data_IF_569818434979
#
_entry.id   IF_569818434979
#
_cell.length_a   1.000
_cell.length_b   1.000
_cell.length_c   1.000
_cell.angle_alpha   90.00
_cell.angle_beta   90.00
_cell.angle_gamma   90.00
#
_symmetry.space_group_name_H-M   'P 1'
#
loop_
_entity.id
_entity.type
_entity.pdbx_description
1 polymer ?
#
# COMPACT_ATOMS: atom_id res chain seq x y z
N UNK A 1 -9.42 -9.00 -11.26
CA UNK A 1 -9.16 -10.39 -11.36
C UNK A 1 -10.01 -11.79 -11.18
N UNK A 2 -10.83 -11.49 -11.98
CA UNK A 2 -12.22 -12.56 -12.15
C UNK A 2 -11.73 -13.46 -13.10
N UNK A 3 -10.93 -13.60 -13.63
CA UNK A 3 -11.05 -14.43 -15.17
C UNK A 3 -10.14 -15.64 -14.40
N UNK A 4 -10.43 -17.03 -14.88
CA UNK A 4 -10.12 -18.33 -14.90
C UNK A 4 -9.45 -18.75 -16.05
N UNK A 5 -8.38 -19.16 -16.43
CA UNK A 5 -6.64 -18.77 -15.24
C UNK A 5 -6.83 -17.74 -15.19
N UNK A 6 -6.20 -17.50 -13.77
CA UNK A 6 -6.00 -15.87 -13.91
C UNK A 6 -4.46 -15.75 -14.14
N UNK A 7 -4.52 -14.66 -14.96
CA UNK A 7 -3.84 -14.17 -15.82
C UNK A 7 -2.84 -12.81 -14.74
N UNK A 8 -1.74 -13.30 -14.33
CA UNK A 8 -1.11 -12.35 -14.08
C UNK A 8 -0.10 -11.57 -14.93
N UNK A 9 0.36 -10.07 -14.31
CA UNK A 9 1.30 -9.07 -15.08
C UNK A 9 2.50 -9.58 -15.19
N UNK A 10 4.17 -9.42 -16.01
CA UNK A 10 5.13 -10.31 -16.70
C UNK A 10 5.42 -9.44 -15.12
N UNK A 11 5.13 -8.11 -14.49
CA UNK A 11 5.81 -7.42 -13.18
C UNK A 11 6.06 -8.16 -12.25
N UNK A 12 4.48 -8.84 -11.91
CA UNK A 12 3.88 -9.61 -10.79
C UNK A 12 4.83 -10.72 -10.61
N UNK A 13 4.76 -11.56 -11.96
CA UNK A 13 5.14 -12.49 -11.93
C UNK A 13 6.71 -12.27 -11.40
N UNK A 14 7.40 -11.56 -12.11
CA UNK A 14 9.12 -11.43 -11.81
C UNK A 14 8.69 -10.82 -10.58
N UNK A 15 8.45 -9.87 -9.36
CA UNK A 15 8.13 -10.02 -8.27
C UNK A 15 8.09 -11.04 -7.89
N UNK A 16 7.38 -11.83 -7.61
CA UNK A 16 7.34 -13.00 -6.62
C UNK A 16 8.57 -14.16 -6.96
N UNK A 17 9.65 -14.26 -8.43
CA UNK A 17 9.98 -14.84 -8.38
C UNK A 17 11.44 -14.19 -7.76
N UNK A 18 11.77 -12.70 -7.72
CA UNK A 18 13.00 -11.84 -6.74
C UNK A 18 12.17 -12.28 -5.22
N UNK A 19 11.03 -12.54 -5.26
CA UNK A 19 10.45 -13.06 -3.45
C UNK A 19 11.20 -14.28 -3.04
N UNK A 20 11.21 -15.26 -4.14
CA UNK A 20 11.84 -16.46 -4.08
C UNK A 20 13.39 -16.55 -3.83
N UNK A 21 13.93 -15.49 -4.39
CA UNK A 21 15.53 -15.31 -4.08
C UNK A 21 15.94 -14.69 -2.73
N UNK A 22 15.10 -13.75 -2.41
CA UNK A 22 15.21 -12.87 -1.72
C UNK A 22 14.74 -12.73 -0.58
N UNK A 23 14.84 -12.33 0.53
CA UNK A 23 14.19 -12.54 1.99
C UNK A 23 13.67 -11.22 2.09
N UNK A 24 12.13 -10.84 2.57
CA UNK A 24 11.92 -9.68 2.46
C UNK A 24 10.54 -9.75 3.56
N UNK A 25 11.45 -8.60 4.76
CA UNK A 25 10.91 -8.66 5.73
C UNK A 25 9.46 -7.97 5.91
N UNK A 26 9.47 -6.83 4.59
CA UNK A 26 8.18 -6.01 4.80
C UNK A 26 7.97 -5.28 3.08
N UNK A 27 6.71 -5.54 3.21
CA UNK A 27 6.58 -5.16 1.70
C UNK A 27 5.24 -4.28 1.79
N UNK A 28 5.55 -3.05 1.23
CA UNK A 28 4.76 -1.82 1.23
C UNK A 28 4.58 -1.64 -0.47
N UNK A 29 3.20 -1.32 -0.70
CA UNK A 29 2.89 -0.89 -2.01
C UNK A 29 1.65 0.29 -2.12
N UNK A 30 1.69 1.02 -2.75
CA UNK A 30 -0.13 1.62 -3.07
C UNK A 30 -0.15 1.24 -4.22
N UNK A 31 -1.31 0.94 -3.99
CA UNK A 31 -2.92 0.72 -4.99
C UNK A 31 -3.68 1.68 -5.47
N UNK A 32 -3.32 1.79 -6.97
CA UNK A 32 -4.68 2.74 -7.62
C UNK A 32 -5.48 1.86 -8.37
N UNK A 33 -6.75 2.35 -8.30
CA UNK A 33 -8.04 1.47 -8.54
C UNK A 33 -9.02 2.64 -8.66
N UNK A 34 -10.25 2.14 -9.16
CA UNK A 34 -11.45 3.89 -9.60
C UNK A 34 -11.09 4.62 -9.22
N UNK A 35 -9.68 5.30 -10.18
CA UNK A 35 -9.56 6.79 -9.70
C UNK A 35 -8.68 7.24 -8.08
N UNK A 36 -8.34 6.34 -7.28
CA UNK A 36 -8.73 6.43 -5.87
C UNK A 36 -7.27 5.88 -5.21
N UNK A 37 -6.17 6.02 -4.87
CA UNK A 37 -5.04 5.24 -4.13
C UNK A 37 -5.49 5.13 -2.75
N UNK A 38 -4.80 3.79 -2.36
CA UNK A 38 -4.56 3.25 -1.04
C UNK A 38 -3.59 2.97 -0.52
N UNK A 39 -3.22 2.51 0.53
CA UNK A 39 -1.61 2.19 0.87
C UNK A 39 -1.67 1.00 1.61
N UNK A 40 -0.69 -0.47 1.15
CA UNK A 40 -0.61 -1.72 2.30
C UNK A 40 0.69 -2.01 2.62
N UNK A 41 0.38 -2.50 3.79
CA UNK A 41 1.71 -2.74 4.46
C UNK A 41 2.27 -4.41 5.02
N UNK A 42 2.51 -5.12 4.79
CA UNK A 42 2.09 -6.68 5.13
C UNK A 42 4.16 -6.47 6.06
N UNK A 43 4.06 -6.99 6.98
CA UNK A 43 4.81 -7.91 8.35
C UNK A 43 4.51 -9.08 8.10
N UNK A 44 5.70 -10.39 8.84
CA UNK A 44 5.25 -11.62 8.95
C UNK A 44 4.60 -11.66 10.11
N UNK A 45 4.97 -10.70 10.83
CA UNK A 45 4.43 -10.75 12.48
C UNK A 45 3.62 -10.00 12.71
N UNK A 46 2.71 -9.32 11.81
CA UNK A 46 1.42 -8.58 11.88
C UNK A 46 0.26 -8.71 10.74
N UNK A 47 1.17 -9.28 9.78
CA UNK A 47 -0.09 -9.78 8.74
C UNK A 47 -0.41 -8.48 8.08
N UNK A 48 -1.14 -8.25 6.68
CA UNK A 48 -1.54 -7.31 5.66
C UNK A 48 -2.50 -6.27 6.27
N UNK A 49 -1.76 -5.15 6.83
CA UNK A 49 -2.72 -3.67 7.11
C UNK A 49 -3.01 -2.82 5.73
N UNK A 50 -3.76 -2.55 5.80
CA UNK A 50 -4.19 -0.94 4.87
C UNK A 50 -4.57 0.25 5.08
N UNK A 51 -4.46 1.20 4.60
CA UNK A 51 -4.73 2.47 5.20
C UNK A 51 -5.61 3.41 3.37
N UNK A 52 -7.09 3.63 3.71
CA UNK A 52 -7.59 3.96 2.68
C UNK A 52 -8.14 5.62 3.41
N UNK A 53 -7.95 7.01 3.07
CA UNK A 53 -8.32 8.08 2.76
C UNK A 53 -9.91 8.32 2.90
N UNK A 54 -10.35 7.90 2.10
CA UNK A 54 -11.43 7.82 1.97
C UNK A 54 -12.26 6.95 3.25
N UNK A 55 -11.67 5.97 4.06
CA UNK A 55 -12.62 4.81 5.06
C UNK A 55 -12.80 3.38 3.81
N UNK A 56 -12.90 3.38 2.63
CA UNK A 56 -13.57 2.12 1.95
C UNK A 56 -12.64 1.14 1.92
N UNK A 57 -13.43 -0.15 1.52
CA UNK A 57 -12.98 -1.57 1.89
C UNK A 57 -11.87 -1.90 0.90
N UNK A 58 -10.73 -2.27 1.15
CA UNK A 58 -10.16 -3.22 0.34
C UNK A 58 -10.61 -3.09 -1.60
N UNK A 59 -10.22 -3.64 -2.07
CA UNK A 59 -10.75 -4.44 -3.49
C UNK A 59 -10.95 -5.70 -3.31
N UNK A 60 -11.71 -7.02 -3.50
CA UNK A 60 -12.27 -8.15 -2.80
C UNK A 60 -11.02 -9.10 -3.53
N UNK A 61 -10.05 -8.55 -4.36
CA UNK A 61 -9.32 -9.37 -5.15
C UNK A 61 -8.02 -9.51 -4.54
N UNK A 62 -7.75 -7.74 -3.87
CA UNK A 62 -6.49 -7.70 -3.21
C UNK A 62 -5.93 -8.60 -2.43
N UNK A 63 -6.90 -9.37 -1.73
CA UNK A 63 -6.52 -10.47 -0.65
C UNK A 63 -6.06 -11.38 -1.20
N UNK A 64 -6.59 -11.71 -2.28
CA UNK A 64 -6.39 -13.25 -3.21
C UNK A 64 -5.09 -12.82 -4.35
N UNK A 65 -4.74 -11.54 -4.27
CA UNK A 65 -3.54 -12.05 -5.47
C UNK A 65 -2.46 -11.73 -4.44
N UNK A 66 -2.41 -11.01 -3.08
CA UNK A 66 -1.54 -10.95 -2.30
C UNK A 66 -1.84 -12.34 -1.92
N UNK A 67 -2.14 -13.14 -1.68
CA UNK A 67 -2.02 -14.44 -0.64
C UNK A 67 -1.36 -15.48 -1.74
N UNK A 68 -1.54 -15.65 -3.18
CA UNK A 68 -0.80 -15.97 -4.51
C UNK A 68 0.54 -15.48 -4.61
N UNK A 69 0.57 -14.32 -4.13
CA UNK A 69 1.90 -13.43 -4.00
C UNK A 69 3.28 -14.36 -3.35
N UNK A 70 2.29 -14.55 -2.13
CA UNK A 70 3.01 -15.44 -0.97
C UNK A 70 3.00 -17.15 -1.16
N UNK A 71 2.50 -17.63 -1.44
CA UNK A 71 2.18 -19.02 -1.70
C UNK A 71 3.10 -19.30 -2.05
N UNK A 72 3.59 -20.58 -1.13
CA UNK A 72 4.98 -21.46 -1.92
C UNK A 72 5.69 -20.64 -1.47
N UNK A 73 6.02 -19.39 -0.83
CA UNK A 73 7.59 -18.36 -0.38
C UNK A 73 7.79 -19.24 0.96
N UNK A 74 6.85 -19.61 1.82
CA UNK A 74 7.21 -19.49 3.37
C UNK A 74 6.97 -18.57 3.91
N UNK A 75 6.39 -17.23 3.11
CA UNK A 75 5.37 -16.25 4.21
C UNK A 75 4.22 -16.83 4.92
N UNK A 76 4.15 -16.32 5.90
CA UNK A 76 2.39 -16.40 6.55
C UNK A 76 1.62 -15.90 5.53
N UNK A 77 0.29 -16.48 5.00
CA UNK A 77 -0.66 -15.82 4.38
C UNK A 77 -1.67 -15.07 5.07
N UNK A 78 -2.10 -13.39 5.08
CA UNK A 78 -2.62 -13.15 5.51
C UNK A 78 -4.01 -13.41 5.57
N UNK A 79 -5.10 -13.95 6.38
CA UNK A 79 -6.01 -14.30 6.49
C UNK A 79 -7.36 -12.99 5.85
N UNK A 80 -6.80 -11.97 6.73
CA UNK A 80 -7.62 -10.62 5.84
C UNK A 80 -6.31 -9.46 5.94
N UNK A 81 -7.01 -8.57 5.85
CA UNK A 81 -6.32 -6.94 5.76
C UNK A 81 -7.41 -6.14 6.90
N UNK A 82 -6.43 -5.78 7.98
CA UNK A 82 -6.81 -4.76 8.62
C UNK A 82 -6.78 -2.97 8.69
N UNK A 83 -7.56 -2.65 8.33
CA UNK A 83 -8.04 -1.40 8.56
C UNK A 83 -6.97 -0.52 9.22
N UNK A 84 -5.84 0.62 9.06
CA UNK A 84 -4.95 1.26 10.00
C UNK A 84 -6.02 2.65 9.69
N UNK A 85 -6.19 2.96 10.98
CA UNK A 85 -6.34 4.56 11.36
C UNK A 85 -5.78 5.38 10.80
N UNK A 86 -6.16 6.12 9.85
CA UNK A 86 -5.71 7.30 9.61
C UNK A 86 -6.79 8.73 9.63
N UNK A 87 -6.99 10.17 9.83
CA UNK A 87 -7.68 10.97 9.20
C UNK A 87 -8.46 10.78 7.89
N UNK A 88 -9.92 10.64 7.90
CA UNK A 88 -10.54 10.76 6.76
C UNK A 88 -10.34 12.12 5.77
N UNK A 89 -10.17 11.98 4.29
CA UNK A 89 -10.63 13.02 3.72
C UNK A 89 -11.82 13.71 3.27
N UNK A 90 -11.97 14.81 4.03
CA UNK A 90 -13.12 15.49 3.35
C UNK A 90 -13.51 15.89 2.25
N UNK A 91 -15.05 16.51 1.99
CA UNK A 91 -15.18 16.57 0.19
C UNK A 91 -14.09 18.43 -0.14
N UNK A 92 -13.25 18.21 -0.87
CA UNK A 92 -12.46 19.26 -1.10
C UNK A 92 -11.72 19.31 -0.11
N UNK A 93 -11.02 18.71 0.53
CA UNK A 93 -9.84 18.43 1.31
C UNK A 93 -9.11 17.18 1.17
N UNK A 94 -7.84 17.40 0.32
CA UNK A 94 -6.81 17.01 0.57
C UNK A 94 -6.74 16.06 -0.91
N UNK A 95 -5.42 15.06 -0.49
CA UNK A 95 -5.22 14.02 -2.07
C UNK A 95 -5.08 12.90 -0.91
N UNK A 96 -5.60 12.21 -1.82
CA UNK A 96 -5.46 10.57 -1.53
C UNK A 96 -4.05 9.77 -1.69
N UNK A 97 -3.76 9.95 -2.51
CA UNK A 97 -2.08 9.91 -3.29
C UNK A 97 -0.97 10.66 -1.90
N UNK A 98 -1.33 11.30 -1.05
CA UNK A 98 -0.56 12.12 -0.29
C UNK A 98 -0.76 11.60 0.70
N UNK A 99 -1.62 10.97 0.95
CA UNK A 99 -2.69 10.49 2.28
C UNK A 99 -1.44 8.71 2.25
N UNK A 100 -2.01 8.10 0.99
CA UNK A 100 -0.87 6.80 1.28
C UNK A 100 0.24 7.10 0.98
N UNK A 101 1.09 7.51 0.43
CA UNK A 101 2.16 8.60 0.36
C UNK A 101 2.50 8.27 1.92
N UNK A 102 2.39 9.09 2.70
CA UNK A 102 2.28 9.84 3.97
C UNK A 102 2.36 8.06 4.98
N UNK A 103 1.56 7.39 4.51
CA UNK A 103 1.24 6.01 5.39
C UNK A 103 2.29 5.00 5.27
N UNK A 104 2.45 5.44 4.12
CA UNK A 104 4.00 4.42 3.52
C UNK A 104 5.03 4.92 4.51
N UNK A 105 4.94 6.05 4.37
CA UNK A 105 6.30 6.98 5.07
C UNK A 105 6.11 6.48 6.21
N UNK A 106 5.15 6.33 7.45
CA UNK A 106 5.43 6.39 8.78
C UNK A 106 5.69 4.63 9.22
N UNK A 107 5.46 3.89 8.47
CA UNK A 107 5.46 2.47 8.16
C UNK A 107 7.14 2.20 8.01
N UNK A 108 7.99 2.95 7.44
CA UNK A 108 9.37 3.20 7.13
C UNK A 108 10.07 3.85 8.30
N UNK A 109 9.51 4.82 8.77
CA UNK A 109 10.01 6.16 9.58
C UNK A 109 9.17 6.25 10.40
N UNK A 110 8.81 6.08 11.95
CA UNK A 110 7.76 6.52 12.46
C UNK A 110 7.42 7.92 13.49
N UNK A 111 8.88 8.31 13.07
CA UNK A 111 8.65 10.08 13.32
C UNK A 111 8.14 10.61 12.04
N UNK A 112 7.92 10.00 10.99
CA UNK A 112 7.58 10.74 9.86
C UNK A 112 5.79 11.98 10.38
N UNK A 113 5.53 12.92 9.74
CA UNK A 113 4.11 12.88 9.72
C UNK A 113 3.12 12.57 9.44
N UNK A 114 2.47 12.27 10.05
CA UNK A 114 1.17 12.03 9.93
C UNK A 114 -0.11 12.62 8.67
N UNK A 115 -0.74 12.20 8.28
CA UNK A 115 -0.91 12.89 7.26
C UNK A 115 -2.52 13.38 7.73
N UNK A 116 -3.04 14.34 7.46
CA UNK A 116 -4.71 15.04 7.66
C UNK A 116 -5.05 15.87 6.57
N UNK A 117 -6.21 16.03 6.38
CA UNK A 117 -6.94 17.23 5.22
C UNK A 117 -5.45 18.63 5.14
N UNK A 118 -5.78 19.54 6.65
CA UNK A 118 -5.10 20.31 7.22
C UNK A 118 -3.58 20.32 6.74
N UNK A 119 -2.50 19.02 6.44
CA UNK A 119 -1.18 18.88 6.56
C UNK A 119 -0.99 18.85 5.15
N UNK A 120 -2.10 18.37 4.09
CA UNK A 120 -2.23 17.90 2.98
C UNK A 120 -1.11 18.67 1.81
N UNK A 121 -1.12 19.71 1.91
CA UNK A 121 -0.11 20.70 0.98
C UNK A 121 1.21 20.78 0.96
N UNK A 122 1.06 20.96 2.39
CA UNK A 122 2.92 20.78 2.86
C UNK A 122 3.58 19.49 2.52
N UNK A 123 2.62 18.29 3.20
CA UNK A 123 3.21 16.72 2.62
C UNK A 123 3.50 16.75 1.51
N UNK A 124 2.39 17.05 0.36
CA UNK A 124 2.54 17.23 -0.80
C UNK A 124 3.36 18.36 -1.80
N UNK A 125 4.22 19.13 -1.05
CA UNK A 125 4.97 20.11 -1.41
C UNK A 125 7.06 19.10 -1.14
N UNK A 126 6.68 18.49 -0.12
CA UNK A 126 7.87 17.44 0.64
C UNK A 126 7.65 16.86 -0.33
N UNK A 127 7.08 15.76 -0.80
CA UNK A 127 7.04 14.66 -1.63
C UNK A 127 7.77 15.15 -2.72
N UNK A 128 7.24 16.29 -3.37
CA UNK A 128 7.70 16.91 -5.10
C UNK A 128 8.91 17.33 -4.52
N UNK A 129 9.50 17.84 -3.57
CA UNK A 129 11.19 18.20 -3.32
C UNK A 129 11.85 16.81 -2.95
N UNK A 130 11.47 16.22 -2.49
CA UNK A 130 11.96 14.55 -2.31
C UNK A 130 12.28 14.10 -4.24
N UNK A 131 11.21 14.21 -4.58
CA UNK A 131 10.98 13.58 -5.91
C UNK A 131 12.19 14.18 -6.43
N UNK A 132 12.54 15.56 -6.43
CA UNK A 132 13.25 16.37 -7.68
C UNK A 132 14.60 16.38 -7.14
N UNK A 133 14.95 16.11 -6.41
CA UNK A 133 16.24 15.82 -5.43
C UNK A 133 16.42 14.24 -5.49
N UNK A 134 16.00 13.16 -5.63
CA UNK A 134 16.37 11.95 -6.25
C UNK A 134 16.19 11.09 -7.71
N UNK A 135 15.33 12.06 -8.49
CA UNK A 135 15.52 11.99 -9.74
C UNK A 135 16.33 12.57 -10.67
#
# INVERSE_FOLDING_TARGET
YSQLPRLYSTELIAFRQRMHLTHVDTLIFPLWTNNHYSAYCYQPTVGLVYSDSLGLEPPSDVLCVFAWLLEGLGYPIPPCAVHAPIPLQGPASGSCGVAATSFIETQINPNAPVWSGGNSELLRDRFLKKLLAYH
#
